data_IF_069705396054
#
_entry.id   IF_069705396054
#
_cell.length_a   1.000
_cell.length_b   1.000
_cell.length_c   1.000
_cell.angle_alpha   90.00
_cell.angle_beta   90.00
_cell.angle_gamma   90.00
#
_symmetry.space_group_name_H-M   'P 1'
#
loop_
_entity.id
_entity.type
_entity.pdbx_description
1 polymer ?
#
# COMPACT_ATOMS: atom_id res chain seq x y z
N UNK A 1 -44.16 5.62 -35.27
CA UNK A 1 -43.27 6.99 -34.58
C UNK A 1 -43.72 7.00 -33.09
N UNK A 2 -44.94 7.18 -32.76
CA UNK A 2 -45.06 7.40 -31.21
C UNK A 2 -44.62 7.05 -29.63
N UNK A 3 -44.51 5.49 -30.41
CA UNK A 3 -44.03 4.62 -29.58
C UNK A 3 -42.48 4.25 -29.49
N UNK A 4 -42.12 5.40 -30.53
CA UNK A 4 -40.14 5.05 -30.27
C UNK A 4 -39.38 6.36 -29.28
N UNK A 5 -40.35 6.98 -29.06
CA UNK A 5 -39.98 8.24 -28.11
C UNK A 5 -40.31 8.65 -26.49
N UNK A 6 -41.20 7.33 -25.97
CA UNK A 6 -41.37 7.00 -25.29
C UNK A 6 -40.54 6.40 -24.21
N UNK A 7 -39.74 5.62 -25.17
CA UNK A 7 -38.90 4.55 -24.93
C UNK A 7 -37.34 5.23 -24.53
N UNK A 8 -37.16 6.35 -25.18
CA UNK A 8 -35.68 7.13 -25.07
C UNK A 8 -35.79 7.53 -23.73
N UNK A 9 -37.01 8.31 -22.91
CA UNK A 9 -37.17 9.25 -21.78
C UNK A 9 -37.00 8.39 -20.14
N UNK A 10 -37.31 6.76 -20.66
CA UNK A 10 -37.15 6.04 -19.35
C UNK A 10 -35.92 5.96 -19.94
N UNK A 11 -34.58 5.89 -20.38
CA UNK A 11 -33.53 5.08 -20.57
C UNK A 11 -32.25 6.23 -20.03
N UNK A 12 -32.78 7.63 -20.72
CA UNK A 12 -31.87 8.99 -20.25
C UNK A 12 -32.47 9.02 -18.57
N UNK A 13 -33.44 8.76 -17.81
CA UNK A 13 -33.81 8.93 -16.25
C UNK A 13 -33.25 7.85 -15.56
N UNK A 14 -32.93 6.40 -16.36
CA UNK A 14 -32.09 5.75 -15.32
C UNK A 14 -30.70 5.89 -15.73
N UNK A 15 -30.03 6.39 -16.37
CA UNK A 15 -28.53 6.38 -16.28
C UNK A 15 -28.10 7.44 -15.55
N UNK A 16 -29.03 7.94 -14.52
CA UNK A 16 -28.73 9.17 -13.46
C UNK A 16 -28.38 8.42 -12.06
N UNK A 17 -29.25 7.53 -12.07
CA UNK A 17 -28.57 6.93 -10.52
C UNK A 17 -27.94 5.11 -10.53
N UNK A 18 -26.37 5.62 -9.66
CA UNK A 18 -25.68 4.46 -9.80
C UNK A 18 -24.65 4.62 -11.07
N UNK A 19 -23.79 5.23 -10.45
CA UNK A 19 -22.93 5.19 -9.55
C UNK A 19 -21.08 6.11 -9.33
N UNK A 20 -21.36 6.74 -8.37
CA UNK A 20 -20.17 7.10 -7.22
C UNK A 20 -19.34 6.61 -7.16
N UNK A 21 -18.31 6.67 -8.44
CA UNK A 21 -16.95 5.80 -8.18
C UNK A 21 -16.11 6.79 -7.04
N UNK A 22 -16.47 6.32 -6.01
CA UNK A 22 -15.28 7.21 -4.96
C UNK A 22 -14.03 6.48 -5.44
N UNK A 23 -13.15 6.75 -5.81
CA UNK A 23 -11.68 7.03 -5.77
C UNK A 23 -10.50 7.89 -5.47
N UNK A 24 -9.50 7.51 -4.09
CA UNK A 24 -8.24 7.74 -4.36
C UNK A 24 -7.80 9.46 -4.50
N UNK A 25 -8.55 10.15 -3.33
CA UNK A 25 -7.82 11.53 -3.50
C UNK A 25 -7.38 11.39 -2.20
N UNK A 26 -6.58 11.78 -1.07
CA UNK A 26 -6.62 11.63 -0.03
C UNK A 26 -6.81 12.47 0.99
N UNK A 27 -6.90 13.43 0.02
CA UNK A 27 -7.39 15.25 0.50
C UNK A 27 -9.01 15.19 -0.13
N UNK A 28 -9.72 14.54 -0.77
CA UNK A 28 -10.91 14.62 -1.10
C UNK A 28 -12.05 13.99 -0.32
N UNK A 29 -12.95 14.95 -0.23
CA UNK A 29 -13.68 14.85 0.75
C UNK A 29 -14.57 13.72 0.61
N UNK A 30 -14.84 12.80 0.79
CA UNK A 30 -15.10 11.43 0.96
C UNK A 30 -17.12 11.59 1.64
N UNK A 31 -17.61 11.34 1.11
CA UNK A 31 -19.18 11.18 1.30
C UNK A 31 -19.40 9.50 2.13
N UNK A 32 -20.20 9.20 3.33
CA UNK A 32 -20.42 8.27 3.43
C UNK A 32 -21.13 8.08 4.75
N UNK A 33 -21.39 7.09 5.21
CA UNK A 33 -22.29 6.76 6.81
C UNK A 33 -21.14 6.79 8.07
N UNK A 34 -21.60 7.08 9.30
CA UNK A 34 -21.06 7.16 10.32
C UNK A 34 -21.67 6.41 11.70
N UNK A 35 -21.86 5.12 12.43
CA UNK A 35 -22.07 5.18 13.28
C UNK A 35 -21.49 5.07 14.71
N UNK A 36 -21.94 4.88 16.10
CA UNK A 36 -21.15 4.91 16.71
C UNK A 36 -21.00 4.08 18.12
N UNK A 37 -20.46 3.52 19.28
CA UNK A 37 -20.51 2.61 20.02
C UNK A 37 -20.90 3.44 21.24
N UNK A 38 -21.85 2.84 22.50
CA UNK A 38 -22.19 3.41 23.68
C UNK A 38 -21.41 3.06 24.68
N UNK A 39 -20.79 2.25 24.55
CA UNK A 39 -19.49 1.67 26.04
C UNK A 39 -17.81 2.09 25.54
N UNK A 40 -17.24 3.10 26.60
CA UNK A 40 -16.19 3.57 26.52
C UNK A 40 -14.85 2.34 26.48
N UNK A 41 -15.64 1.09 27.22
CA UNK A 41 -14.73 0.15 27.28
C UNK A 41 -14.37 -0.65 26.10
N UNK A 42 -15.37 -1.02 24.88
CA UNK A 42 -14.65 -1.07 23.45
C UNK A 42 -14.10 -0.92 22.91
N UNK A 43 -13.70 0.98 23.54
CA UNK A 43 -12.05 1.36 23.00
C UNK A 43 -10.94 0.93 23.77
N UNK A 44 -10.81 0.29 24.41
CA UNK A 44 -9.31 -0.32 25.78
C UNK A 44 -9.40 -1.97 24.58
N UNK A 45 -10.06 -1.80 23.39
CA UNK A 45 -9.76 -3.19 22.69
C UNK A 45 -9.62 -2.57 20.99
N UNK A 46 -8.51 -3.02 20.50
CA UNK A 46 -8.75 -2.80 18.71
C UNK A 46 -7.91 -3.58 18.02
N UNK A 47 -8.11 -3.40 17.09
CA UNK A 47 -7.44 -4.21 15.99
C UNK A 47 -5.95 -3.83 15.59
N UNK A 48 -5.94 -2.44 15.86
CA UNK A 48 -4.50 -1.05 15.77
C UNK A 48 -3.85 -2.03 16.87
N UNK A 49 -3.96 -2.60 18.28
CA UNK A 49 -3.63 -2.95 19.17
C UNK A 49 -2.94 -2.01 20.15
N UNK A 50 -3.64 -0.58 20.11
CA UNK A 50 -3.39 0.37 20.91
C UNK A 50 -3.96 0.02 22.75
N UNK A 51 -5.08 -0.91 22.60
CA UNK A 51 -5.65 -1.32 23.62
C UNK A 51 -6.06 0.06 24.76
N UNK A 52 -5.91 -0.46 25.92
CA UNK A 52 -5.97 1.10 26.88
C UNK A 52 -5.53 2.17 27.01
N UNK A 53 -4.49 2.59 25.53
CA UNK A 53 -4.28 3.29 25.42
C UNK A 53 -4.82 4.26 24.42
N UNK A 54 -5.85 3.48 23.79
CA UNK A 54 -6.94 4.02 22.88
C UNK A 54 -7.25 5.17 23.08
N UNK A 55 -8.16 5.82 24.30
CA UNK A 55 -8.51 6.25 24.39
C UNK A 55 -7.80 7.52 24.83
N UNK A 56 -6.62 7.57 25.23
CA UNK A 56 -5.89 8.90 25.02
C UNK A 56 -5.31 9.52 23.83
N UNK A 57 -5.75 8.89 22.99
CA UNK A 57 -5.68 9.72 21.32
C UNK A 57 -6.73 10.70 21.44
N UNK A 58 -6.45 11.67 20.95
CA UNK A 58 -7.36 13.11 20.70
C UNK A 58 -8.22 13.52 21.46
N UNK A 59 -7.92 13.06 22.61
CA UNK A 59 -8.94 13.35 23.84
C UNK A 59 -10.46 12.19 23.75
N UNK A 60 -9.79 11.19 23.32
CA UNK A 60 -10.91 10.30 23.32
C UNK A 60 -11.76 10.50 21.79
N UNK A 61 -11.33 10.89 21.16
CA UNK A 61 -11.62 11.17 19.78
C UNK A 61 -11.62 10.62 18.62
N UNK A 62 -12.36 9.15 18.54
CA UNK A 62 -11.19 7.71 17.81
C UNK A 62 -12.10 7.21 17.43
N UNK A 63 -11.88 6.00 16.55
CA UNK A 63 -12.66 5.84 15.46
C UNK A 63 -12.31 4.12 15.13
N UNK A 64 -13.15 3.28 15.41
CA UNK A 64 -12.83 2.02 13.76
C UNK A 64 -13.40 2.21 12.55
N UNK A 65 -12.13 1.91 11.57
CA UNK A 65 -12.42 2.04 10.23
C UNK A 65 -12.67 1.32 9.30
N UNK A 66 -13.25 1.06 8.15
CA UNK A 66 -13.43 0.15 7.44
C UNK A 66 -12.20 -0.51 6.73
N UNK A 67 -12.35 -1.53 5.86
CA UNK A 67 -10.87 -2.28 6.10
C UNK A 67 -9.80 -1.34 4.97
N UNK A 68 -10.21 -0.59 3.87
CA UNK A 68 -9.82 0.60 2.76
C UNK A 68 -8.47 1.55 4.07
N UNK A 69 -9.72 1.84 4.98
CA UNK A 69 -9.03 2.70 5.98
C UNK A 69 -8.25 2.23 6.85
N UNK A 70 -8.35 1.53 7.56
CA UNK A 70 -7.64 0.50 8.61
C UNK A 70 -6.07 0.04 7.76
N UNK A 71 -6.09 -0.23 6.29
CA UNK A 71 -5.04 -0.47 5.54
C UNK A 71 -4.43 -1.86 6.01
N UNK A 72 -4.63 -3.02 6.35
CA UNK A 72 -4.20 -3.72 7.01
C UNK A 72 -3.15 -3.36 8.32
N UNK A 73 -3.34 -2.32 9.14
CA UNK A 73 -3.03 -1.89 10.30
C UNK A 73 -1.64 -0.76 9.86
N UNK A 74 -1.58 -0.54 8.60
CA UNK A 74 -1.07 0.47 8.20
C UNK A 74 -1.88 2.30 8.60
N UNK A 75 -3.15 2.17 8.65
CA UNK A 75 -4.09 3.44 8.74
C UNK A 75 -4.16 3.39 10.17
N UNK A 76 -3.59 2.11 11.09
CA UNK A 76 -3.44 2.47 12.62
C UNK A 76 -2.92 3.82 12.86
N UNK A 77 -3.45 4.95 13.77
CA UNK A 77 -2.95 6.26 14.08
C UNK A 77 -3.59 7.38 12.81
N UNK A 78 -3.88 7.16 11.51
CA UNK A 78 -4.56 7.97 11.02
C UNK A 78 -5.73 9.19 11.52
N UNK A 79 -5.28 10.13 11.12
CA UNK A 79 -6.29 11.45 11.33
C UNK A 79 -7.06 11.67 9.85
N UNK A 80 -8.24 11.77 10.52
CA UNK A 80 -9.46 12.42 9.76
C UNK A 80 -10.60 13.27 10.45
N UNK A 81 -10.66 14.42 9.10
CA UNK A 81 -11.76 15.19 9.97
C UNK A 81 -12.70 14.44 9.29
N UNK A 82 -13.96 14.72 10.37
CA UNK A 82 -15.25 14.25 9.91
C UNK A 82 -16.14 14.97 10.49
N UNK A 83 -17.43 15.45 9.50
CA UNK A 83 -18.61 16.27 9.59
C UNK A 83 -19.43 15.21 9.43
N UNK A 84 -20.78 15.86 9.98
CA UNK A 84 -22.06 15.15 9.71
C UNK A 84 -22.72 16.35 8.67
N UNK A 85 -23.78 15.89 7.66
CA UNK A 85 -24.44 16.80 6.77
C UNK A 85 -25.27 17.53 7.47
N UNK A 86 -25.78 16.99 8.25
CA UNK A 86 -27.39 17.39 8.70
C UNK A 86 -27.14 19.43 9.01
N UNK A 87 -27.05 20.05 8.58
CA UNK A 87 -26.87 21.21 9.20
C UNK A 87 -27.68 22.09 10.24
N UNK A 88 -28.81 21.37 10.46
CA UNK A 88 -29.81 21.13 11.88
C UNK A 88 -29.20 20.78 13.28
N UNK A 89 -28.62 20.15 12.67
CA UNK A 89 -28.30 18.97 14.14
C UNK A 89 -26.39 19.23 14.17
N UNK A 90 -25.52 19.12 13.05
CA UNK A 90 -24.17 19.32 13.10
C UNK A 90 -23.68 20.44 12.80
N UNK A 91 -22.13 20.68 13.09
CA UNK A 91 -21.46 21.48 13.30
C UNK A 91 -20.80 21.92 11.54
N UNK A 92 -20.35 22.77 11.12
CA UNK A 92 -19.93 23.09 10.34
C UNK A 92 -18.39 22.17 10.21
N UNK A 93 -17.70 22.56 11.22
CA UNK A 93 -16.02 22.08 11.04
C UNK A 93 -15.95 20.56 11.66
N UNK A 94 -17.20 19.81 12.39
CA UNK A 94 -16.99 18.54 12.88
C UNK A 94 -15.87 18.28 13.98
N UNK A 95 -15.53 16.63 13.65
CA UNK A 95 -14.03 16.60 14.70
C UNK A 95 -13.57 16.27 14.03
N UNK A 96 -12.15 15.89 14.21
CA UNK A 96 -10.81 15.08 14.39
C UNK A 96 -11.01 13.55 15.14
N UNK A 97 -10.94 12.56 14.51
CA UNK A 97 -10.68 11.28 14.77
C UNK A 97 -9.49 10.57 14.49
N UNK A 98 -9.10 9.50 15.33
CA UNK A 98 -7.64 9.13 15.20
C UNK A 98 -8.17 7.47 14.98
N UNK A 99 -7.90 6.80 13.80
CA UNK A 99 -7.98 5.41 13.80
C UNK A 99 -7.67 4.22 14.28
N UNK A 100 -8.22 3.82 15.56
CA UNK A 100 -7.77 3.04 16.47
C UNK A 100 -8.05 1.40 16.37
N UNK A 101 -9.04 0.88 15.62
CA UNK A 101 -9.97 0.19 15.77
C UNK A 101 -10.39 -0.63 13.81
N UNK A 102 -10.50 -1.76 13.17
CA UNK A 102 -10.96 -1.93 12.44
C UNK A 102 -12.45 -2.18 12.57
N UNK A 103 -13.43 -1.67 11.71
CA UNK A 103 -14.78 -1.43 11.29
C UNK A 103 -15.33 -2.81 10.53
N UNK A 104 -15.92 -3.48 10.71
CA UNK A 104 -15.93 -4.78 9.90
C UNK A 104 -17.81 -4.81 9.39
N UNK A 105 -18.44 -3.38 9.19
CA UNK A 105 -19.57 -2.99 8.96
C UNK A 105 -19.34 -2.60 7.26
N UNK A 106 -19.98 -2.77 6.66
CA UNK A 106 -20.56 -2.98 5.26
C UNK A 106 -21.17 -1.50 5.25
N UNK A 107 -22.01 -0.94 5.43
CA UNK A 107 -23.65 0.07 6.07
C UNK A 107 -22.36 1.34 6.46
N UNK A 108 -21.20 1.34 7.39
CA UNK A 108 -21.17 2.87 7.67
C UNK A 108 -19.16 2.24 7.30
N UNK A 109 -18.61 3.89 6.92
CA UNK A 109 -16.88 3.57 6.65
C UNK A 109 -16.30 3.70 8.22
N UNK A 110 -16.95 4.43 9.13
CA UNK A 110 -16.94 4.64 10.40
C UNK A 110 -17.74 4.15 11.80
N UNK A 111 -17.13 3.64 12.87
CA UNK A 111 -17.65 3.44 14.25
C UNK A 111 -16.95 4.43 14.82
N UNK A 112 -17.41 5.78 15.49
CA UNK A 112 -16.92 6.62 16.06
C UNK A 112 -17.28 6.03 17.71
N UNK A 113 -16.30 6.98 18.76
CA UNK A 113 -16.12 6.84 20.14
C UNK A 113 -17.98 7.96 19.66
N UNK A 114 -18.44 7.83 21.16
CA UNK A 114 -19.23 8.20 21.89
C UNK A 114 -19.22 9.90 21.65
N UNK A 115 -18.10 10.27 22.25
CA UNK A 115 -17.54 11.69 22.66
C UNK A 115 -17.17 12.17 20.95
N UNK A 116 -16.58 11.48 20.00
CA UNK A 116 -16.15 12.31 18.70
C UNK A 116 -17.15 11.81 17.86
N UNK A 117 -18.72 11.54 18.38
CA UNK A 117 -20.00 11.31 17.88
C UNK A 117 -20.83 12.71 18.12
N UNK A 118 -20.61 12.65 19.68
CA UNK A 118 -21.21 13.84 19.71
C UNK A 118 -20.21 15.51 19.69
N UNK A 119 -19.11 15.04 19.39
CA UNK A 119 -18.67 16.54 18.75
C UNK A 119 -18.92 16.69 17.18
N UNK A 120 -19.64 15.98 16.53
CA UNK A 120 -20.02 16.71 15.03
C UNK A 120 -21.21 17.35 15.58
N UNK A 121 -21.82 17.21 16.73
CA UNK A 121 -23.15 18.06 16.90
C UNK A 121 -23.00 19.79 16.94
N UNK A 122 -24.08 20.43 16.97
CA UNK A 122 -24.54 21.84 17.53
C UNK A 122 -24.06 22.02 18.96
N UNK A 123 -23.86 22.99 19.70
CA UNK A 123 -24.36 22.94 21.31
C UNK A 123 -25.29 22.82 21.26
N UNK A 124 -26.05 21.86 22.15
CA UNK A 124 -27.03 21.18 23.23
C UNK A 124 -27.67 20.37 22.14
N UNK A 125 -26.94 19.83 21.12
CA UNK A 125 -27.72 18.57 19.75
C UNK A 125 -27.06 17.30 19.84
N UNK A 126 -26.29 17.35 21.53
CA UNK A 126 -25.49 15.93 21.58
C UNK A 126 -26.31 14.74 21.95
N UNK A 127 -27.64 14.89 22.15
CA UNK A 127 -28.51 13.94 22.66
C UNK A 127 -29.45 13.77 21.33
N UNK A 128 -29.46 14.36 20.41
CA UNK A 128 -30.11 14.56 19.21
C UNK A 128 -29.28 13.76 18.29
N UNK A 129 -27.85 13.90 18.25
CA UNK A 129 -27.54 13.23 17.13
C UNK A 129 -27.46 11.79 17.45
N UNK A 130 -26.97 11.64 18.75
CA UNK A 130 -27.08 10.14 19.26
C UNK A 130 -28.61 9.54 18.99
N UNK A 131 -29.26 9.91 19.23
CA UNK A 131 -30.80 9.46 18.71
C UNK A 131 -30.85 8.69 17.19
N UNK A 132 -30.21 9.47 16.18
CA UNK A 132 -29.89 9.01 15.18
C UNK A 132 -29.23 7.65 14.15
N UNK A 133 -28.52 6.93 15.57
CA UNK A 133 -27.62 6.12 15.73
C UNK A 133 -26.87 5.99 14.70
N UNK A 134 -27.13 6.52 13.54
CA UNK A 134 -26.30 6.35 12.15
C UNK A 134 -26.35 7.52 11.34
N UNK A 135 -25.29 8.58 10.94
CA UNK A 135 -25.55 9.95 10.42
C UNK A 135 -24.84 9.87 9.51
N UNK A 136 -25.29 10.59 7.85
CA UNK A 136 -24.53 10.60 6.96
C UNK A 136 -23.72 11.61 6.97
N UNK A 137 -22.42 11.15 6.95
CA UNK A 137 -20.63 12.01 7.09
C UNK A 137 -20.17 12.55 5.99
N UNK A 138 -18.99 13.65 5.63
CA UNK A 138 -17.98 13.66 5.09
C UNK A 138 -17.15 13.49 5.58
N UNK A 139 -16.16 13.12 5.00
CA UNK A 139 -14.76 13.47 5.83
C UNK A 139 -13.54 13.08 4.74
N UNK A 140 -12.27 13.79 5.69
CA UNK A 140 -10.94 13.54 4.91
C UNK A 140 -9.76 13.35 5.73
N UNK A 141 -8.90 12.69 5.16
CA UNK A 141 -7.68 12.69 6.07
C UNK A 141 -6.83 13.86 6.30
N UNK A 142 -6.48 13.86 7.02
CA UNK A 142 -5.92 15.19 7.93
C UNK A 142 -4.67 14.95 8.22
N UNK A 143 -3.58 15.80 8.59
CA UNK A 143 -2.26 15.65 9.36
C UNK A 143 -2.66 15.18 11.37
N UNK A 144 -2.20 14.37 11.72
CA UNK A 144 -2.29 14.38 12.89
C UNK A 144 -1.47 15.24 13.88
N UNK A 145 -1.68 16.14 14.69
CA UNK A 145 -1.24 17.41 15.38
C UNK A 145 -0.43 16.84 16.87
N UNK A 146 0.05 16.07 17.45
CA UNK A 146 0.07 15.73 18.82
C UNK A 146 1.00 16.76 19.75
N UNK A 147 1.34 18.03 19.28
CA UNK A 147 2.07 19.08 19.68
C UNK A 147 3.28 18.41 20.24
N UNK A 148 2.96 18.39 21.58
CA UNK A 148 3.97 18.00 23.01
C UNK A 148 4.34 16.57 22.87
N UNK A 149 3.92 15.45 22.20
CA UNK A 149 4.15 14.50 22.02
C UNK A 149 5.27 14.12 20.63
N UNK A 150 6.35 13.64 20.87
CA UNK A 150 7.00 12.84 19.68
C UNK A 150 6.76 11.59 19.53
N UNK A 151 7.07 11.21 18.33
CA UNK A 151 6.51 9.58 17.98
C UNK A 151 7.32 8.89 19.46
N UNK A 152 5.96 7.71 20.18
CA UNK A 152 7.00 6.99 20.93
C UNK A 152 6.91 5.52 20.94
N UNK A 153 7.64 4.44 21.41
CA UNK A 153 8.00 3.52 21.08
C UNK A 153 7.31 2.34 22.92
N UNK A 154 6.34 1.70 22.06
CA UNK A 154 6.15 0.90 23.26
C UNK A 154 6.50 -0.94 23.61
N UNK A 155 7.33 -0.96 24.81
CA UNK A 155 7.53 -2.20 24.64
C UNK A 155 6.31 -3.26 24.86
N UNK A 156 5.98 -4.35 24.27
CA UNK A 156 4.76 -5.31 23.91
C UNK A 156 5.21 -6.47 25.15
N UNK A 157 4.35 -6.43 26.15
CA UNK A 157 4.04 -7.45 27.32
C UNK A 157 4.90 -8.78 26.68
N UNK A 158 5.12 -9.32 25.34
CA UNK A 158 5.28 -10.40 24.62
C UNK A 158 7.13 -10.92 24.50
N UNK A 159 7.81 -9.49 24.52
CA UNK A 159 8.74 -9.22 24.31
C UNK A 159 9.90 -10.18 25.59
N UNK A 160 11.01 -10.43 25.28
CA UNK A 160 11.69 -11.24 25.62
C UNK A 160 13.23 -10.61 25.16
N UNK A 161 14.41 -10.65 26.20
CA UNK A 161 15.37 -9.92 25.94
C UNK A 161 16.09 -10.73 25.02
N UNK A 162 16.76 -9.86 24.51
CA UNK A 162 18.01 -11.09 23.39
C UNK A 162 16.64 -11.82 22.98
N UNK A 163 15.86 -12.28 22.38
CA UNK A 163 14.90 -13.54 22.11
C UNK A 163 14.32 -13.13 21.19
N UNK A 164 13.38 -12.09 21.35
CA UNK A 164 12.02 -11.25 20.57
C UNK A 164 11.87 -10.02 21.47
N UNK A 165 11.44 -9.00 20.12
CA UNK A 165 11.10 -7.71 20.64
C UNK A 165 10.02 -7.58 19.96
N UNK A 166 8.96 -7.06 20.16
CA UNK A 166 7.59 -6.85 19.95
C UNK A 166 7.31 -5.17 20.22
N UNK A 167 7.23 -4.37 19.28
CA UNK A 167 7.07 -2.89 19.97
C UNK A 167 5.70 -2.28 19.60
N UNK A 168 4.89 -1.72 19.64
CA UNK A 168 4.04 -0.43 19.45
C UNK A 168 4.41 1.04 19.00
N UNK A 169 4.03 1.62 18.16
CA UNK A 169 4.13 2.75 17.68
C UNK A 169 3.11 3.73 18.14
N UNK A 170 3.71 4.61 19.01
CA UNK A 170 2.51 5.65 19.41
C UNK A 170 2.86 7.24 18.64
N UNK A 171 1.96 8.13 18.92
CA UNK A 171 1.68 9.26 18.20
C UNK A 171 2.73 9.70 17.16
N UNK A 172 2.13 8.61 16.00
CA UNK A 172 2.55 9.01 14.63
C UNK A 172 1.99 10.41 13.99
N UNK A 173 3.25 11.18 14.01
CA UNK A 173 2.81 12.87 13.40
C UNK A 173 2.15 13.08 12.03
N UNK A 174 1.65 14.14 11.37
CA UNK A 174 1.32 14.28 10.21
C UNK A 174 0.33 13.63 9.33
N UNK A 175 0.65 13.79 8.40
CA UNK A 175 -0.06 12.83 7.56
C UNK A 175 0.07 11.75 6.41
N UNK A 176 0.56 11.05 7.80
CA UNK A 176 1.98 9.99 7.22
C UNK A 176 1.34 8.21 7.66
N UNK A 177 2.32 7.26 7.03
CA UNK A 177 2.43 5.80 7.25
C UNK A 177 3.53 5.12 7.52
N UNK A 178 3.61 4.44 8.24
CA UNK A 178 5.10 4.00 8.37
C UNK A 178 5.15 2.53 8.45
N UNK A 179 5.49 2.38 6.84
CA UNK A 179 5.43 1.56 6.34
C UNK A 179 6.66 0.22 6.36
N UNK A 180 7.68 0.28 6.83
CA UNK A 180 9.11 -0.35 7.61
C UNK A 180 9.78 0.53 9.01
N UNK A 181 10.24 -0.78 9.51
CA UNK A 181 10.99 -0.52 10.84
C UNK A 181 12.32 -1.47 11.05
N UNK A 182 13.28 -1.42 11.25
CA UNK A 182 14.47 -1.22 11.87
C UNK A 182 15.06 -1.39 13.03
N UNK A 183 15.62 -2.05 13.65
CA UNK A 183 16.17 -1.57 14.61
C UNK A 183 17.72 -1.89 14.94
N UNK A 184 17.99 -1.43 15.19
CA UNK A 184 20.03 -1.71 15.73
C UNK A 184 20.22 -1.19 17.26
N UNK A 185 21.99 -1.62 17.41
CA UNK A 185 22.21 -1.21 18.76
C UNK A 185 22.92 0.60 18.39
N UNK A 186 22.69 0.87 19.34
CA UNK A 186 23.36 2.55 19.13
C UNK A 186 24.86 2.29 18.90
N UNK A 187 25.23 3.13 17.69
CA UNK A 187 26.56 3.60 17.38
C UNK A 187 26.93 2.18 16.20
N UNK A 188 25.90 0.58 16.28
CA UNK A 188 26.11 -0.05 14.91
C UNK A 188 25.29 0.09 13.81
N UNK A 189 26.28 -0.23 12.98
CA UNK A 189 25.53 -0.33 11.12
C UNK A 189 25.01 -1.43 10.61
N UNK A 190 25.01 -2.58 12.05
CA UNK A 190 23.86 -3.83 11.67
C UNK A 190 22.58 -3.90 11.95
N UNK A 191 21.89 -3.37 11.19
CA UNK A 191 20.35 -2.82 11.29
C UNK A 191 19.77 -4.44 10.66
N UNK A 192 18.57 -4.28 11.98
CA UNK A 192 17.77 -5.48 11.63
C UNK A 192 16.31 -5.49 11.06
N UNK A 193 15.92 -5.57 10.26
CA UNK A 193 14.18 -5.20 9.38
C UNK A 193 13.33 -5.91 11.02
N UNK A 194 12.09 -5.27 11.05
CA UNK A 194 11.02 -5.64 11.95
C UNK A 194 9.80 -5.68 10.89
N UNK A 195 9.36 -6.77 11.42
CA UNK A 195 7.90 -7.23 10.62
C UNK A 195 6.60 -6.72 11.77
N UNK A 196 5.60 -6.01 10.47
CA UNK A 196 4.44 -5.62 10.81
C UNK A 196 3.21 -6.71 11.10
N UNK A 197 3.76 -7.52 12.78
CA UNK A 197 2.86 -8.46 13.53
C UNK A 197 1.09 -7.72 12.78
N UNK A 198 0.61 -7.09 13.70
CA UNK A 198 -0.83 -6.29 13.25
C UNK A 198 -0.94 -5.03 13.90
N UNK A 199 -1.85 -4.49 13.02
CA UNK A 199 -1.93 -3.14 13.56
C UNK A 199 -0.70 -1.96 13.42
N UNK A 200 -0.52 -1.48 14.60
CA UNK A 200 0.62 -0.69 14.92
C UNK A 200 1.65 -1.44 15.51
N UNK A 201 1.84 -2.45 15.74
CA UNK A 201 2.77 -3.48 16.29
C UNK A 201 3.51 -3.74 15.64
N UNK A 202 5.06 -3.97 15.60
CA UNK A 202 6.28 -4.22 15.01
C UNK A 202 7.12 -5.72 15.57
N UNK A 203 7.83 -6.38 14.76
CA UNK A 203 8.34 -7.59 16.02
C UNK A 203 9.50 -7.72 15.16
N UNK A 204 10.43 -8.19 15.72
CA UNK A 204 11.86 -9.49 15.04
C UNK A 204 12.29 -9.99 16.54
N UNK A 205 12.60 -11.38 15.72
CA UNK A 205 13.49 -12.70 16.68
C UNK A 205 14.87 -12.05 16.56
N UNK A 206 15.61 -11.21 15.99
CA UNK A 206 17.18 -10.84 15.70
C UNK A 206 17.04 -9.68 16.59
N UNK A 207 16.86 -9.43 18.45
CA UNK A 207 16.81 -8.53 18.87
C UNK A 207 18.45 -8.09 19.03
N UNK A 208 19.41 -6.84 18.93
CA UNK A 208 20.59 -6.62 19.00
C UNK A 208 20.51 -6.15 20.85
N UNK A 209 21.74 -6.41 21.12
CA UNK A 209 22.31 -6.13 22.32
C UNK A 209 22.48 -4.88 22.90
N UNK A 210 22.00 -4.43 23.76
CA UNK A 210 22.67 -2.72 24.62
C UNK A 210 21.69 -2.34 24.29
N UNK A 211 21.76 -0.34 24.21
CA UNK A 211 20.49 0.48 24.12
C UNK A 211 20.63 0.05 22.28
N UNK A 212 19.35 0.33 22.25
CA UNK A 212 18.56 0.18 20.54
C UNK A 212 17.91 1.79 20.25
N UNK A 213 18.15 2.02 19.09
CA UNK A 213 17.99 2.97 17.96
C UNK A 213 17.04 2.14 16.66
N UNK A 214 16.34 2.73 16.26
CA UNK A 214 15.46 2.52 15.40
C UNK A 214 15.21 3.44 14.16
N UNK A 215 15.18 3.00 13.26
CA UNK A 215 15.07 3.45 11.78
C UNK A 215 13.33 3.17 10.85
N UNK A 216 12.64 3.89 10.95
CA UNK A 216 10.83 4.33 10.34
C UNK A 216 11.13 4.68 9.19
N UNK A 217 10.48 3.96 8.31
CA UNK A 217 10.46 3.85 6.49
C UNK A 217 9.04 5.36 6.84
N UNK A 218 9.08 6.06 6.47
CA UNK A 218 7.57 6.86 6.62
C UNK A 218 7.25 7.73 5.62
N UNK A 219 6.17 7.00 4.67
CA UNK A 219 5.40 8.02 4.01
C UNK A 219 4.82 8.68 4.06
N UNK A 220 4.32 9.85 3.04
CA UNK A 220 3.37 10.72 2.80
C UNK A 220 2.77 10.74 1.46
N UNK A 221 2.09 9.78 0.68
CA UNK A 221 2.19 10.10 -0.57
C UNK A 221 3.38 8.66 -1.31
N UNK A 222 3.76 8.67 -2.26
CA UNK A 222 5.02 7.79 -3.06
C UNK A 222 5.84 8.11 -2.33
N UNK A 223 6.30 8.97 -1.68
CA UNK A 223 7.53 9.15 -1.17
C UNK A 223 7.79 8.49 -0.30
N UNK A 224 8.78 7.79 0.52
CA UNK A 224 9.05 7.38 1.41
C UNK A 224 10.20 7.95 1.86
N UNK A 225 10.79 8.16 2.83
CA UNK A 225 11.92 8.76 3.76
C UNK A 225 12.18 7.67 5.59
N UNK A 226 13.35 7.65 5.14
CA UNK A 226 13.89 7.23 6.42
C UNK A 226 14.07 8.34 7.82
N UNK A 227 13.07 8.13 8.73
CA UNK A 227 13.72 8.34 9.97
C UNK A 227 14.47 7.89 10.54
N UNK A 228 15.13 8.58 11.46
CA UNK A 228 16.26 7.80 12.58
C UNK A 228 16.15 8.49 13.97
N UNK A 229 15.70 7.75 14.69
CA UNK A 229 15.48 7.56 16.61
C UNK A 229 16.51 7.30 16.81
N UNK A 230 17.48 7.67 17.82
CA UNK A 230 18.67 7.31 17.99
C UNK A 230 19.14 6.70 19.37
N UNK A 231 18.11 7.13 20.24
CA UNK A 231 18.50 6.61 21.84
C UNK A 231 17.00 6.18 22.21
N UNK A 232 15.87 5.00 21.58
CA UNK A 232 15.39 4.95 22.21
C UNK A 232 15.01 3.99 23.12
N UNK A 233 15.69 2.95 23.18
CA UNK A 233 15.45 1.97 24.39
C UNK A 233 16.42 1.85 25.07
N UNK A 234 16.77 2.20 26.45
CA UNK A 234 18.28 1.83 26.98
C UNK A 234 17.96 0.01 27.33
N UNK A 235 19.68 -0.18 27.62
CA UNK A 235 19.91 -1.90 27.39
C UNK A 235 18.77 -2.58 28.58
N UNK A 236 17.71 -1.75 30.05
CA UNK A 236 17.19 -2.64 30.51
C UNK A 236 15.89 -2.02 30.35
N UNK A 237 15.53 -1.63 29.05
CA UNK A 237 14.37 -1.57 28.55
C UNK A 237 13.26 -2.56 29.02
N UNK A 238 11.93 -2.36 29.45
CA UNK A 238 11.34 -3.20 30.26
C UNK A 238 9.55 -3.22 29.32
N UNK A 239 9.03 -4.66 29.34
CA UNK A 239 8.09 -4.86 29.01
C UNK A 239 7.02 -4.01 29.72
N UNK A 240 5.99 -3.48 28.79
CA UNK A 240 5.02 -2.48 29.60
C UNK A 240 5.31 -1.16 29.71
N UNK A 241 6.35 -0.32 29.43
CA UNK A 241 6.71 0.97 29.85
C UNK A 241 6.94 1.40 28.02
N UNK A 242 6.26 2.73 28.03
CA UNK A 242 6.57 3.91 26.72
C UNK A 242 8.05 4.72 26.51
N UNK A 243 8.58 4.55 25.64
CA UNK A 243 10.03 5.56 25.26
C UNK A 243 9.66 6.52 24.70
N UNK A 244 9.99 7.76 24.37
CA UNK A 244 10.55 8.81 23.86
C UNK A 244 11.29 8.33 22.57
N UNK A 245 11.02 8.75 21.33
CA UNK A 245 12.02 8.84 20.66
C UNK A 245 12.80 10.27 20.49
N UNK A 246 12.36 11.26 20.72
CA UNK A 246 13.17 12.70 20.20
C UNK A 246 12.54 12.59 18.87
N UNK A 247 11.72 12.52 18.65
CA UNK A 247 11.35 12.54 16.80
C UNK A 247 10.21 13.14 16.75
N UNK A 248 9.76 14.09 16.41
CA UNK A 248 8.38 14.43 15.61
C UNK A 248 8.07 14.61 14.52
N UNK A 249 7.34 13.53 13.32
CA UNK A 249 6.63 13.54 11.93
C UNK A 249 5.55 14.55 11.78
N UNK A 250 6.27 15.36 11.26
CA UNK A 250 4.89 16.85 10.70
C UNK A 250 5.01 16.64 9.24
N UNK A 251 5.67 15.55 8.54
CA UNK A 251 5.14 15.36 7.21
C UNK A 251 3.27 15.67 6.34
N UNK A 252 2.87 16.55 5.38
CA UNK A 252 1.98 16.50 4.55
C UNK A 252 2.41 15.80 3.45
N UNK A 253 1.41 15.23 2.76
CA UNK A 253 1.37 15.23 1.40
C UNK A 253 0.90 16.81 0.87
N UNK A 254 1.81 17.83 0.53
CA UNK A 254 2.01 18.95 -0.17
C UNK A 254 1.63 19.17 -1.90
N UNK A 255 1.63 17.11 -2.13
CA UNK A 255 1.70 16.96 -3.69
C UNK A 255 -0.08 17.33 -4.27
N UNK A 256 -0.63 17.35 -3.32
CA UNK A 256 -2.64 17.24 -3.57
C UNK A 256 -3.43 18.68 -3.19
N UNK A 257 -2.30 19.72 -3.94
CA UNK A 257 -3.21 21.25 -3.72
C UNK A 257 -3.81 21.77 -4.82
N UNK A 258 -4.15 20.86 -5.92
CA UNK A 258 -4.93 21.26 -6.56
C UNK A 258 -5.76 20.03 -7.20
N UNK A 259 -7.03 20.11 -6.36
CA UNK A 259 -8.39 19.79 -6.75
C UNK A 259 -9.60 21.03 -6.77
N UNK A 260 -9.17 21.83 -7.59
CA UNK A 260 -9.92 22.55 -8.53
C UNK A 260 -11.41 21.99 -8.68
N UNK A 261 -12.46 22.18 -8.20
CA UNK A 261 -13.78 21.46 -9.16
C UNK A 261 -13.90 22.57 -10.04
N UNK A 262 -13.51 21.72 -10.92
CA UNK A 262 -14.14 22.15 -12.74
C UNK A 262 -12.99 21.33 -13.62
N UNK A 263 -13.69 20.63 -14.35
CA UNK A 263 -12.94 20.24 -15.57
C UNK A 263 -12.32 18.85 -15.55
N UNK A 264 -13.14 17.35 -14.90
CA UNK A 264 -13.78 16.04 -15.41
C UNK A 264 -13.93 16.17 -16.72
N UNK A 265 -13.76 16.77 -18.24
CA UNK A 265 -14.33 16.32 -19.45
C UNK A 265 -12.74 16.63 -20.51
N UNK A 266 -12.56 16.42 -21.20
CA UNK A 266 -11.86 16.00 -21.93
C UNK A 266 -10.22 16.13 -21.66
N UNK A 267 -10.05 15.07 -21.86
CA UNK A 267 -8.79 14.71 -22.58
C UNK A 267 -7.34 14.78 -23.02
N UNK A 268 -7.08 15.94 -21.97
CA UNK A 268 -5.70 16.36 -21.83
C UNK A 268 -5.25 16.43 -20.05
N UNK A 269 -3.84 15.77 -19.79
CA UNK A 269 -3.39 15.83 -18.68
C UNK A 269 -3.19 17.12 -18.25
N UNK A 270 -3.97 18.02 -17.27
CA UNK A 270 -3.97 18.59 -16.31
C UNK A 270 -3.34 18.25 -14.87
N UNK A 271 -2.44 18.11 -14.30
CA UNK A 271 -1.90 17.68 -13.26
C UNK A 271 -1.60 16.52 -12.86
N UNK A 272 -0.09 16.09 -12.69
CA UNK A 272 0.73 15.20 -12.25
C UNK A 272 0.30 13.71 -11.55
N UNK A 273 -0.90 13.79 -11.50
CA UNK A 273 -1.43 12.45 -10.26
C UNK A 273 -2.89 11.20 -10.57
N UNK A 274 -3.62 12.12 -11.44
CA UNK A 274 -5.16 11.19 -11.28
C UNK A 274 -4.68 9.96 -12.62
N UNK A 275 -4.34 10.21 -13.52
CA UNK A 275 -4.28 9.68 -14.58
C UNK A 275 -3.30 8.05 -15.02
N UNK A 276 -2.35 7.95 -13.72
CA UNK A 276 -1.81 6.97 -13.49
C UNK A 276 -2.68 5.91 -12.62
N UNK A 277 -3.42 6.04 -11.69
CA UNK A 277 -4.46 6.04 -10.64
C UNK A 277 -5.62 5.24 -11.81
N UNK A 278 -6.01 6.21 -12.23
CA UNK A 278 -7.54 5.29 -13.04
C UNK A 278 -7.17 4.71 -14.05
N UNK A 279 -6.04 4.62 -14.00
CA UNK A 279 -5.18 3.36 -15.41
C UNK A 279 -5.12 2.18 -14.75
N UNK A 280 -4.58 2.21 -13.30
CA UNK A 280 -4.79 1.22 -12.73
C UNK A 280 -6.04 0.34 -12.15
N UNK A 281 -6.95 1.30 -12.34
CA UNK A 281 -8.38 0.85 -11.74
C UNK A 281 -9.32 0.44 -12.83
N UNK A 282 -8.60 0.83 -14.16
CA UNK A 282 -9.61 0.30 -15.46
C UNK A 282 -8.24 -0.87 -15.50
N UNK A 283 -7.42 -0.90 -15.66
CA UNK A 283 -6.73 -2.30 -16.09
C UNK A 283 -7.43 -3.50 -14.77
N UNK A 284 -7.62 -3.10 -13.46
CA UNK A 284 -7.89 -3.66 -12.48
C UNK A 284 -9.75 -4.27 -13.39
N UNK A 285 -10.52 -3.14 -13.76
CA UNK A 285 -11.55 -3.57 -14.48
C UNK A 285 -11.69 -4.93 -15.33
N UNK A 286 -10.55 -4.36 -16.47
CA UNK A 286 -10.19 -5.22 -17.68
C UNK A 286 -9.70 -6.37 -17.28
N UNK A 287 -8.98 -6.81 -16.18
CA UNK A 287 -9.15 -8.28 -15.27
C UNK A 287 -10.32 -8.87 -15.44
N UNK A 288 -11.19 -8.32 -14.59
CA UNK A 288 -11.88 -8.41 -14.01
C UNK A 288 -13.57 -8.78 -14.95
N UNK A 289 -13.35 -8.22 -15.91
CA UNK A 289 -14.29 -8.39 -17.13
C UNK A 289 -13.98 -9.43 -17.86
N UNK A 290 -12.71 -9.83 -18.21
CA UNK A 290 -12.08 -10.90 -18.79
C UNK A 290 -11.70 -11.71 -18.11
N UNK A 291 -11.79 -12.04 -16.72
CA UNK A 291 -12.03 -13.21 -16.14
C UNK A 291 -10.65 -13.94 -15.83
N UNK A 292 -9.60 -12.81 -15.77
CA UNK A 292 -8.30 -12.93 -15.42
C UNK A 292 -7.81 -12.83 -14.27
N UNK A 293 -7.00 -13.78 -13.76
CA UNK A 293 -6.77 -13.85 -12.06
C UNK A 293 -5.22 -12.93 -12.04
N UNK A 294 -5.27 -12.31 -10.90
CA UNK A 294 -3.88 -11.42 -10.25
C UNK A 294 -3.63 -12.13 -9.36
N UNK A 295 -2.01 -12.45 -9.72
CA UNK A 295 -1.14 -12.96 -8.57
C UNK A 295 -0.31 -11.44 -8.39
N UNK A 296 -0.12 -11.56 -6.73
CA UNK A 296 0.27 -10.50 -6.16
C UNK A 296 0.96 -10.72 -5.02
N UNK A 297 2.46 -9.49 -5.27
CA UNK A 297 2.87 -10.14 -4.26
C UNK A 297 2.91 -9.26 -2.92
N UNK A 298 2.05 -9.33 -2.37
CA UNK A 298 1.89 -8.16 -1.08
C UNK A 298 1.83 -6.97 -1.13
N UNK A 299 2.46 -6.07 -1.72
CA UNK A 299 2.63 -4.63 -1.58
C UNK A 299 0.93 -4.02 -1.54
N UNK A 300 0.91 -3.59 -0.58
CA UNK A 300 -0.01 -2.35 -0.40
C UNK A 300 -0.29 -0.92 -0.76
N UNK A 301 0.69 -0.71 -0.77
CA UNK A 301 1.04 0.84 -1.59
C UNK A 301 1.23 0.98 -2.69
N UNK A 302 1.12 2.50 -3.36
CA UNK A 302 1.15 2.58 -4.85
C UNK A 302 0.23 2.01 -5.70
N UNK A 303 0.32 2.43 -6.76
CA UNK A 303 -0.77 1.87 -7.93
C UNK A 303 -1.24 0.15 -8.26
N UNK A 304 0.00 -0.44 -7.34
CA UNK A 304 -0.03 -1.58 -7.35
C UNK A 304 -1.55 -2.56 -6.47
N UNK A 305 -1.19 -1.56 -5.06
CA UNK A 305 -2.26 -1.89 -4.48
C UNK A 305 -3.60 -1.67 -4.85
N UNK A 306 -3.65 0.00 -5.28
CA UNK A 306 -4.90 0.28 -6.57
C UNK A 306 -5.17 -1.04 -7.04
N UNK A 307 -4.69 -1.72 -7.88
CA UNK A 307 -5.16 -2.87 -8.39
C UNK A 307 -5.97 -3.95 -7.51
N UNK A 308 -4.91 -4.42 -7.06
CA UNK A 308 -5.73 -5.81 -5.71
C UNK A 308 -6.74 -5.20 -5.29
N UNK A 309 -6.89 -3.80 -4.69
CA UNK A 309 -8.14 -3.83 -4.08
C UNK A 309 -9.41 -3.20 -5.47
N UNK A 310 -9.15 -2.82 -5.92
CA UNK A 310 -10.15 -2.82 -7.41
C UNK A 310 -10.70 -4.46 -8.06
N UNK A 311 -9.72 -5.21 -8.02
CA UNK A 311 -9.80 -6.50 -8.49
C UNK A 311 -10.76 -7.30 -7.34
N UNK A 312 -10.82 -7.05 -6.81
CA UNK A 312 -10.76 -7.92 -5.22
C UNK A 312 -12.34 -7.40 -4.48
N UNK A 313 -12.72 -6.04 -4.98
CA UNK A 313 -14.12 -5.54 -4.83
C UNK A 313 -14.94 -5.35 -5.91
N UNK A 314 -14.34 -5.60 -7.40
CA UNK A 314 -15.05 -5.96 -8.29
C UNK A 314 -15.61 -7.52 -8.74
N UNK A 315 -14.95 -8.36 -8.06
CA UNK A 315 -14.96 -10.19 -7.32
C UNK A 315 -14.16 -10.66 -8.34
N UNK A 316 -12.88 -10.65 -8.42
CA UNK A 316 -11.82 -10.90 -9.35
C UNK A 316 -11.87 -12.06 -8.26
N UNK A 317 -10.71 -12.75 -9.26
CA UNK A 317 -9.79 -13.75 -8.41
C UNK A 317 -8.45 -13.55 -7.91
N UNK A 318 -7.53 -13.88 -6.81
CA UNK A 318 -6.34 -12.90 -6.31
C UNK A 318 -5.64 -14.24 -5.47
N UNK A 319 -4.39 -14.54 -5.95
CA UNK A 319 -3.47 -15.16 -5.06
C UNK A 319 -2.31 -14.00 -4.79
N UNK A 320 -2.27 -13.60 -3.33
CA UNK A 320 -1.20 -13.10 -2.53
C UNK A 320 -1.65 -12.29 -1.37
N UNK A 321 -0.27 -11.87 -0.78
CA UNK A 321 -0.43 -11.74 0.86
C UNK A 321 -1.51 -10.82 1.35
N UNK A 322 -2.30 -10.61 0.97
CA UNK A 322 -3.45 -9.42 1.33
C UNK A 322 -5.00 -9.68 1.07
N UNK A 323 -5.61 -10.50 0.10
CA UNK A 323 -6.44 -10.64 -0.77
C UNK A 323 -6.16 -11.63 -1.57
N UNK A 324 -7.34 -12.98 -1.11
CA UNK A 324 -7.57 -13.97 -1.85
C UNK A 324 -6.60 -15.69 -1.25
N UNK A 325 -5.60 -16.08 -1.86
CA UNK A 325 -4.89 -17.40 -1.32
C UNK A 325 -3.64 -16.87 -1.69
N UNK A 326 -3.01 -17.30 0.29
CA UNK A 326 -1.61 -16.76 0.61
C UNK A 326 -1.08 -17.98 0.60
N UNK A 327 0.28 -17.92 -0.10
CA UNK A 327 1.48 -18.97 0.30
C UNK A 327 2.52 -18.05 0.68
N UNK A 328 3.21 -18.79 2.14
CA UNK A 328 4.12 -18.15 2.76
C UNK A 328 5.69 -19.05 2.27
N UNK A 329 6.13 -18.15 1.80
CA UNK A 329 7.50 -18.06 1.47
C UNK A 329 8.97 -17.81 2.16
N UNK A 330 10.25 -18.19 2.04
CA UNK A 330 10.87 -18.57 2.99
C UNK A 330 11.92 -16.99 2.12
N UNK A 331 11.79 -16.33 1.94
CA UNK A 331 12.47 -14.86 1.35
C UNK A 331 11.91 -14.67 0.26
N UNK A 332 12.25 -13.27 -0.55
CA UNK A 332 11.99 -12.42 -1.55
C UNK A 332 12.88 -12.97 -2.98
N UNK A 333 13.64 -14.12 -2.98
CA UNK A 333 13.99 -14.64 -4.64
C UNK A 333 13.07 -15.33 -4.40
N UNK A 334 12.74 -16.60 -3.60
CA UNK A 334 11.58 -17.46 -3.49
C UNK A 334 10.16 -16.83 -3.63
N UNK A 335 9.62 -15.99 -3.51
CA UNK A 335 8.78 -14.97 -3.86
C UNK A 335 8.23 -14.61 -5.09
N UNK A 336 9.59 -14.02 -5.65
CA UNK A 336 9.28 -13.60 -7.46
C UNK A 336 9.41 -15.05 -7.78
N UNK A 337 10.30 -15.88 -7.55
CA UNK A 337 10.24 -17.33 -8.54
C UNK A 337 9.00 -17.58 -8.51
N UNK A 338 8.30 -18.05 -7.28
CA UNK A 338 6.77 -18.57 -7.22
C UNK A 338 5.76 -17.35 -7.48
N UNK A 339 5.92 -16.25 -7.92
CA UNK A 339 5.29 -14.99 -8.18
C UNK A 339 5.11 -15.31 -9.91
N UNK A 340 6.47 -15.64 -10.18
CA UNK A 340 6.96 -15.64 -11.83
C UNK A 340 6.35 -17.40 -12.40
N UNK A 341 6.34 -17.97 -11.61
CA UNK A 341 6.15 -19.59 -11.97
C UNK A 341 4.37 -19.89 -11.85
N UNK A 342 3.54 -18.75 -10.94
CA UNK A 342 2.35 -19.08 -11.15
C UNK A 342 1.32 -17.81 -12.08
N UNK A 343 1.71 -16.94 -12.92
CA UNK A 343 1.33 -15.98 -14.12
C UNK A 343 2.24 -16.29 -15.10
N UNK A 344 0.84 -16.05 -16.38
CA UNK A 344 1.04 -16.40 -17.71
C UNK A 344 1.66 -15.19 -18.22
N UNK A 345 1.78 -13.64 -17.33
CA UNK A 345 2.29 -12.79 -17.96
C UNK A 345 2.71 -11.67 -17.23
N UNK A 346 3.30 -10.73 -17.19
CA UNK A 346 3.79 -9.96 -16.29
C UNK A 346 3.51 -8.07 -16.65
N UNK A 347 2.80 -7.42 -15.58
CA UNK A 347 2.47 -6.01 -16.25
C UNK A 347 3.27 -4.92 -14.96
N UNK A 348 3.96 -3.86 -15.69
CA UNK A 348 4.38 -2.97 -14.72
C UNK A 348 3.61 -1.87 -15.09
N UNK A 349 3.21 -1.04 -14.26
CA UNK A 349 2.49 0.28 -13.88
C UNK A 349 3.73 1.09 -13.93
N UNK A 350 3.30 2.66 -14.14
CA UNK A 350 4.37 3.54 -13.83
C UNK A 350 5.09 3.92 -12.73
N UNK A 351 6.02 3.49 -12.35
CA UNK A 351 6.59 2.95 -11.01
C UNK A 351 8.02 3.67 -10.73
N UNK A 352 8.58 3.61 -9.23
CA UNK A 352 9.97 4.02 -9.03
C UNK A 352 10.96 3.07 -9.61
N UNK A 353 11.91 3.21 -8.74
CA UNK A 353 13.20 2.18 -8.55
C UNK A 353 12.83 0.64 -8.62
N UNK A 354 11.89 0.61 -7.86
CA UNK A 354 11.59 -0.95 -7.29
C UNK A 354 11.24 -1.47 -8.01
N UNK A 355 9.71 -0.89 -9.28
CA UNK A 355 9.43 -1.49 -10.60
C UNK A 355 10.21 -1.60 -11.33
N UNK A 356 11.04 -0.75 -11.66
CA UNK A 356 12.53 -0.71 -12.71
C UNK A 356 12.99 -2.07 -12.51
N UNK A 357 13.52 -2.19 -11.16
CA UNK A 357 14.21 -3.77 -10.99
C UNK A 357 13.54 -4.83 -11.34
N UNK A 358 12.55 -5.20 -10.63
CA UNK A 358 12.06 -6.05 -10.98
C UNK A 358 11.16 -6.46 -12.29
N UNK A 359 11.02 -5.32 -13.39
CA UNK A 359 10.82 -5.20 -14.64
C UNK A 359 12.08 -5.82 -15.39
N UNK A 360 13.33 -5.45 -14.86
CA UNK A 360 14.41 -5.39 -15.88
C UNK A 360 14.99 -6.90 -15.77
N UNK A 361 14.37 -7.74 -14.07
CA UNK A 361 14.53 -8.76 -13.66
C UNK A 361 13.88 -9.87 -14.21
N UNK A 362 12.75 -9.94 -14.35
CA UNK A 362 11.79 -10.32 -15.35
C UNK A 362 12.15 -10.47 -16.97
N UNK A 363 12.44 -9.29 -17.21
CA UNK A 363 12.87 -8.93 -18.85
C UNK A 363 14.03 -9.89 -19.20
N UNK A 364 15.23 -9.74 -18.36
CA UNK A 364 16.79 -10.80 -18.23
C UNK A 364 16.16 -12.00 -18.47
N UNK A 365 15.29 -12.49 -17.46
CA UNK A 365 15.19 -14.17 -17.15
C UNK A 365 14.70 -14.72 -18.74
N UNK A 366 13.72 -13.61 -19.06
CA UNK A 366 13.15 -13.50 -20.48
C UNK A 366 14.18 -13.77 -21.72
N UNK A 367 15.39 -12.87 -21.34
CA UNK A 367 16.27 -12.85 -21.99
C UNK A 367 17.26 -14.57 -22.66
N UNK A 368 17.23 -14.76 -21.21
CA UNK A 368 17.69 -15.97 -20.58
C UNK A 368 17.50 -16.96 -21.44
N UNK A 369 16.36 -17.12 -21.44
CA UNK A 369 15.08 -18.21 -22.24
C UNK A 369 15.06 -19.13 -20.71
N UNK A 370 14.49 -18.73 -19.36
CA UNK A 370 14.14 -19.02 -18.73
C UNK A 370 12.67 -19.47 -18.46
N UNK A 371 12.12 -18.01 -19.31
CA UNK A 371 10.71 -18.37 -19.57
C UNK A 371 10.08 -17.38 -20.77
N UNK A 372 8.93 -17.72 -21.37
CA UNK A 372 8.46 -17.12 -22.33
C UNK A 372 7.40 -16.37 -22.50
N UNK A 373 7.28 -16.04 -21.17
CA UNK A 373 5.52 -14.96 -20.70
C UNK A 373 6.23 -13.81 -21.43
N UNK A 374 5.11 -12.89 -22.01
CA UNK A 374 5.64 -11.58 -22.08
C UNK A 374 5.63 -10.62 -21.21
N UNK A 375 6.08 -9.59 -20.89
CA UNK A 375 6.07 -8.12 -19.80
C UNK A 375 5.85 -7.15 -20.33
N UNK A 376 4.57 -6.63 -20.35
CA UNK A 376 3.43 -5.66 -21.06
C UNK A 376 3.71 -4.32 -19.71
N UNK A 377 4.03 -2.93 -20.29
CA UNK A 377 4.35 -1.61 -19.87
C UNK A 377 2.73 -1.42 -20.23
N UNK A 378 2.38 -0.79 -18.82
CA UNK A 378 1.39 0.51 -18.96
C UNK A 378 1.17 1.74 -19.27
N UNK A 379 1.92 1.92 -20.57
CA UNK A 379 2.52 3.43 -20.80
C UNK A 379 1.46 4.56 -21.09
N UNK A 380 1.08 5.29 -19.86
CA UNK A 380 -0.17 5.95 -19.61
C UNK A 380 0.99 7.34 -19.57
N UNK A 381 0.42 8.44 -20.88
CA UNK A 381 0.81 9.65 -20.93
C UNK A 381 2.81 9.40 -21.15
N UNK A 382 2.94 8.57 -21.75
CA UNK A 382 4.20 8.68 -22.05
C UNK A 382 5.16 8.23 -21.23
N UNK A 383 4.98 7.62 -20.00
CA UNK A 383 5.72 7.66 -18.88
C UNK A 383 7.08 7.15 -19.08
N UNK A 384 6.62 5.36 -20.13
CA UNK A 384 8.01 5.07 -20.53
C UNK A 384 8.68 4.54 -21.73
N UNK A 385 8.53 5.95 -22.47
CA UNK A 385 9.12 6.75 -23.38
C UNK A 385 10.29 6.42 -23.58
N UNK A 386 10.75 7.27 -22.69
CA UNK A 386 12.73 7.13 -22.41
C UNK A 386 13.19 5.72 -22.03
N UNK A 387 12.63 5.12 -21.06
CA UNK A 387 13.40 3.77 -20.88
C UNK A 387 12.89 3.00 -22.46
N UNK A 388 11.95 2.94 -23.05
CA UNK A 388 11.49 2.16 -24.29
C UNK A 388 12.80 2.41 -25.50
N UNK A 389 13.02 4.04 -25.71
CA UNK A 389 13.88 4.66 -26.42
C UNK A 389 15.42 4.02 -25.78
N UNK A 390 15.58 3.84 -24.32
CA UNK A 390 17.11 3.11 -24.03
C UNK A 390 16.87 1.87 -24.38
N UNK A 391 15.94 0.94 -24.17
CA UNK A 391 15.97 -0.57 -25.06
C UNK A 391 16.20 -0.34 -26.48
N UNK A 392 15.71 0.21 -27.29
CA UNK A 392 15.69 0.65 -28.79
C UNK A 392 17.33 0.94 -28.64
N UNK A 393 18.31 1.76 -28.42
CA UNK A 393 18.96 1.71 -28.30
C UNK A 393 20.23 1.17 -28.27
N UNK A 394 20.20 0.38 -26.93
CA UNK A 394 20.58 -0.96 -26.79
C UNK A 394 20.56 -2.48 -27.73
N UNK A 395 19.06 -2.07 -28.39
CA UNK A 395 19.47 -2.99 -29.71
C UNK A 395 20.50 -2.48 -31.40
N UNK A 396 20.52 -1.21 -30.74
CA UNK A 396 20.91 -0.65 -32.23
C UNK A 396 22.16 -0.71 -31.83
N UNK A 397 23.08 -0.74 -30.54
CA UNK A 397 24.32 -1.00 -30.13
C UNK A 397 24.93 -2.71 -30.26
N UNK A 398 23.81 -3.41 -30.56
CA UNK A 398 24.12 -4.82 -30.92
C UNK A 398 23.84 -5.32 -29.02
N UNK A 399 23.82 -4.67 -28.01
CA UNK A 399 23.86 -5.15 -26.33
C UNK A 399 22.21 -6.04 -26.16
N UNK A 400 21.04 -5.66 -27.11
CA UNK A 400 20.32 -6.46 -26.96
C UNK A 400 19.64 -7.44 -28.43
N UNK A 401 19.92 -8.36 -28.58
CA UNK A 401 19.31 -8.92 -30.10
C UNK A 401 17.71 -8.56 -30.37
N UNK A 402 17.52 -8.15 -31.93
CA UNK A 402 16.14 -7.35 -32.18
C UNK A 402 15.12 -8.49 -32.06
N UNK A 403 15.64 -10.13 -31.75
CA UNK A 403 14.45 -11.00 -31.40
C UNK A 403 14.09 -10.50 -29.81
N UNK A 404 14.86 -10.44 -29.15
CA UNK A 404 14.50 -9.93 -27.75
C UNK A 404 13.39 -8.53 -27.60
N UNK A 405 14.03 -7.91 -28.47
CA UNK A 405 13.55 -6.58 -28.45
C UNK A 405 11.99 -6.70 -28.41
N UNK A 406 11.44 -7.54 -28.80
CA UNK A 406 9.86 -8.42 -28.65
C UNK A 406 8.96 -9.00 -27.18
N UNK A 407 10.44 -9.07 -26.73
CA UNK A 407 10.14 -9.83 -25.06
C UNK A 407 8.91 -8.37 -23.90
N UNK A 408 9.32 -6.66 -24.11
CA UNK A 408 8.31 -6.18 -23.88
C UNK A 408 7.45 -5.70 -24.63
N UNK A 409 6.05 -6.01 -24.53
CA UNK A 409 4.78 -5.19 -24.96
C UNK A 409 4.51 -3.85 -24.63
N UNK A 410 4.28 -2.49 -25.52
CA UNK A 410 3.86 -1.52 -24.66
C UNK A 410 2.02 -1.13 -25.21
N UNK A 411 1.68 -0.45 -24.34
CA UNK A 411 0.24 -0.02 -24.93
C UNK A 411 -0.22 1.48 -23.71
N UNK A 412 -0.75 2.42 -24.35
CA UNK A 412 -1.39 3.61 -23.63
C UNK A 412 -2.19 3.30 -22.67
N UNK A 413 -2.94 2.44 -22.90
CA UNK A 413 -3.98 2.23 -21.88
C UNK A 413 -4.20 0.59 -21.32
N UNK A 414 -5.01 -0.15 -20.65
CA UNK A 414 -5.40 -1.87 -20.17
C UNK A 414 -5.78 -2.14 -20.98
N UNK A 415 -7.10 -1.82 -21.68
CA UNK A 415 -7.70 -2.36 -22.90
C UNK A 415 -6.82 -2.90 -23.80
N UNK A 416 -5.85 -2.21 -24.14
CA UNK A 416 -5.22 -2.44 -25.20
C UNK A 416 -4.08 -3.42 -24.93
N UNK A 417 -3.65 -3.46 -23.70
CA UNK A 417 -2.49 -4.16 -23.07
C UNK A 417 -2.54 -5.39 -23.23
N UNK A 418 -3.91 -5.93 -22.34
CA UNK A 418 -4.13 -6.90 -22.02
C UNK A 418 -4.48 -7.49 -23.62
N UNK A 419 -5.54 -6.98 -24.44
CA UNK A 419 -5.33 -7.15 -25.92
C UNK A 419 -4.23 -8.08 -26.45
N UNK A 420 -3.12 -6.95 -26.26
CA UNK A 420 -1.41 -7.48 -27.09
C UNK A 420 -0.71 -8.45 -26.28
N UNK A 421 -0.89 -8.97 -24.95
CA UNK A 421 -0.48 -9.76 -24.01
C UNK A 421 -1.22 -11.17 -24.11
N UNK A 422 -2.80 -10.57 -24.68
CA UNK A 422 -2.94 -12.73 -25.21
C UNK A 422 -2.83 -12.94 -26.74
N UNK A 423 -2.14 -11.89 -27.68
CA UNK A 423 -1.80 -11.82 -28.90
C UNK A 423 -0.48 -12.36 -28.78
N UNK A 424 0.05 -12.52 -28.27
CA UNK A 424 1.40 -12.68 -27.82
C UNK A 424 2.28 -13.70 -28.31
N UNK A 425 2.68 -14.06 -29.08
CA UNK A 425 3.79 -15.20 -29.78
C UNK A 425 5.37 -15.39 -29.03
N UNK A 426 6.09 -15.57 -28.54
CA UNK A 426 7.28 -15.44 -28.59
C UNK A 426 8.27 -15.92 -29.68
N UNK A 427 9.13 -15.17 -29.71
CA UNK A 427 10.00 -15.07 -30.44
C UNK A 427 11.09 -15.88 -30.55
N UNK A 428 11.71 -16.98 -30.97
CA UNK A 428 12.81 -17.41 -30.24
C UNK A 428 13.76 -17.81 -31.81
N UNK A 429 14.71 -17.11 -31.10
CA UNK A 429 16.39 -17.59 -32.06
C UNK A 429 16.81 -18.76 -31.63
N UNK A 430 16.93 -19.68 -32.63
CA UNK A 430 17.48 -20.83 -32.65
C UNK A 430 18.93 -21.85 -31.63
N UNK A 431 19.55 -20.28 -31.43
CA UNK A 431 20.92 -20.14 -30.32
C UNK A 431 20.50 -20.22 -28.77
N UNK A 432 19.33 -19.86 -28.25
CA UNK A 432 19.47 -20.13 -26.78
C UNK A 432 19.08 -21.34 -26.95
N UNK A 433 20.55 -22.37 -25.94
CA UNK A 433 19.90 -23.63 -26.00
C UNK A 433 18.93 -23.18 -24.56
N UNK A 434 17.95 -23.92 -24.23
CA UNK A 434 16.84 -23.58 -23.08
C UNK A 434 16.92 -24.08 -21.65
N UNK A 435 17.50 -23.02 -20.74
CA UNK A 435 17.55 -22.81 -20.11
C UNK A 435 16.02 -23.50 -19.13
N UNK A 436 15.24 -24.66 -19.48
CA UNK A 436 14.10 -24.72 -19.05
C UNK A 436 14.34 -24.66 -17.32
N UNK A 437 13.02 -24.90 -16.41
CA UNK A 437 13.70 -24.74 -15.05
C UNK A 437 14.33 -26.30 -14.56
N UNK A 438 14.87 -26.18 -14.99
CA UNK A 438 15.73 -27.61 -14.29
C UNK A 438 16.83 -27.03 -13.64
N UNK A 439 16.85 -26.36 -12.36
CA UNK A 439 17.38 -26.16 -11.28
C UNK A 439 17.46 -26.85 -9.87
N UNK A 440 16.89 -27.99 -10.11
CA UNK A 440 16.37 -29.05 -8.98
C UNK A 440 16.97 -30.44 -8.63
N UNK A 441 18.55 -30.90 -9.36
CA UNK A 441 19.28 -32.12 -9.22
C UNK A 441 20.66 -31.57 -8.49
N UNK A 442 20.63 -30.33 -8.29
CA UNK A 442 22.44 -29.71 -7.80
C UNK A 442 22.12 -29.41 -6.50
N UNK A 443 21.21 -29.21 -5.70
CA UNK A 443 21.37 -29.25 -3.87
C UNK A 443 21.43 -30.13 -3.20
N UNK A 444 21.60 -31.56 -3.34
CA UNK A 444 21.53 -32.30 -2.60
C UNK A 444 23.05 -32.76 -1.97
N UNK A 445 24.06 -32.26 -2.47
CA UNK A 445 25.93 -33.02 -2.93
C UNK A 445 26.27 -32.29 -2.59
N UNK A 446 26.10 -31.07 -1.96
CA UNK A 446 27.64 -29.87 -0.95
C UNK A 446 27.27 -29.94 0.43
N UNK A 447 27.62 -31.09 1.14
CA UNK A 447 28.36 -31.31 2.11
C UNK A 447 29.90 -31.43 1.99
N UNK A 448 30.84 -30.80 2.78
CA UNK A 448 32.14 -30.87 2.60
C UNK A 448 33.13 -30.58 1.03
N UNK A 449 33.19 -29.40 1.56
CA UNK A 449 35.26 -28.57 1.69
C UNK A 449 34.76 -27.42 1.28
N UNK A 450 36.06 -27.06 2.00
CA UNK A 450 36.51 -25.63 2.31
C UNK A 450 38.02 -26.42 2.06
N UNK A 451 39.22 -25.52 1.68
CA UNK A 451 39.14 -23.67 1.83
C UNK A 451 39.92 -22.95 0.37
N UNK A 452 40.02 -21.98 0.03
CA UNK A 452 40.62 -21.20 0.05
C UNK A 452 40.69 -20.05 -0.58
N UNK A 453 41.20 -19.01 -0.75
CA UNK A 453 41.18 -17.67 -0.93
C UNK A 453 41.78 -17.27 -2.37
N UNK A 454 41.15 -16.29 -2.90
CA UNK A 454 42.14 -15.17 -3.80
C UNK A 454 41.05 -14.11 -3.75
N UNK A 455 41.43 -12.42 -3.43
CA UNK A 455 40.38 -11.59 -3.60
C UNK A 455 40.73 -10.79 -4.86
N UNK A 456 39.26 -10.15 -5.31
CA UNK A 456 39.48 -9.23 -5.99
C UNK A 456 38.45 -8.42 -5.20
N UNK A 457 38.55 -7.08 -4.76
CA UNK A 457 37.51 -6.09 -3.91
C UNK A 457 37.58 -5.13 -4.72
N UNK A 458 36.43 -4.74 -5.11
CA UNK A 458 35.76 -3.55 -5.03
C UNK A 458 34.86 -3.43 -4.04
N UNK A 459 34.51 -2.55 -3.15
CA UNK A 459 33.46 -2.15 -2.02
C UNK A 459 32.74 -1.42 -2.55
N UNK A 460 31.14 -1.77 -2.57
CA UNK A 460 30.29 -0.88 -2.66
C UNK A 460 29.12 -1.78 -1.71
N UNK A 461 29.05 -1.08 -0.96
CA UNK A 461 28.27 -1.79 0.59
C UNK A 461 26.87 -1.06 0.03
N UNK A 462 25.59 -1.31 -0.13
CA UNK A 462 24.29 -1.18 0.55
C UNK A 462 23.30 -2.18 -0.67
N UNK A 463 22.40 -2.67 0.42
CA UNK A 463 21.61 -3.87 -0.38
C UNK A 463 20.43 -2.89 0.17
N UNK A 464 19.76 -2.32 -0.45
CA UNK A 464 18.23 -1.50 -0.79
C UNK A 464 17.22 -2.55 -1.45
N UNK A 465 16.62 -2.65 -0.69
CA UNK A 465 15.26 -3.88 -1.32
C UNK A 465 14.00 -2.97 -1.12
N UNK A 466 13.19 -3.07 -2.20
CA UNK A 466 11.74 -2.55 -2.10
C UNK A 466 11.13 -3.75 -3.60
N UNK A 467 9.71 -3.56 -3.12
CA UNK A 467 9.11 -5.02 -3.40
C UNK A 467 7.85 -3.97 -4.40
N UNK A 468 8.08 -4.39 -5.43
CA UNK A 468 6.36 -4.02 -6.35
C UNK A 468 6.36 -5.24 -7.36
N UNK A 469 6.02 -6.34 -7.54
CA UNK A 469 5.61 -6.82 -8.43
C UNK A 469 3.82 -7.38 -8.63
N UNK A 470 4.05 -7.49 -10.12
CA UNK A 470 2.14 -7.64 -10.32
C UNK A 470 2.72 -9.12 -11.29
N UNK A 471 1.89 -10.01 -10.97
CA UNK A 471 2.26 -11.03 -12.50
C UNK A 471 0.68 -11.74 -12.52
N UNK A 472 0.63 -11.67 -14.19
CA UNK A 472 -1.04 -12.25 -13.94
C UNK A 472 -0.95 -13.93 -14.39
#
# INVERSE_FOLDING_TARGET
MALMMLSLCFLINFFLLMTSSVNACQRCVHQSKAAYFNTDSALSSGACGYGSLAPGFNGGHVAGGVPSLYNTGAGCGACFQIRCKNKNLCSKSGTIVVVTDLNHNNKTDFVLSSRAFTAMANNGKDQDILKHGIVDVEYKRVPCDYKNKNLAVRVEESSRKSEYLAIKILYQGGQTEIVGAEVAQVGSSSWKYMTRNYGAVWNTSRVPNGELQFRFVVTSGYDGKYIWAQHVLPENWKPGMIYDSGVQINDINIGQESCSESECDKGRCTGKRNCYSDAAIDLAQELVAKRLDLVYGGGSIGLMGLVSRAVHQAGGHITGETVGEVRPVADMHQRKAEMARHSDCFIALPGGYGTLEELLEVITWAQLGIHDKPVGLLNVDGYYNYLLTFIDKAVDDGFIKPSQRNIIVSAPNAKELVQKLEEYEPVHDGAIAKARWEVELLQHDQKQQSPQQKKVSFNATATTTLQTEIAL
#
